data_IF_847550074473
#
_entry.id   IF_847550074473
#
_cell.length_a   1.000
_cell.length_b   1.000
_cell.length_c   1.000
_cell.angle_alpha   90.00
_cell.angle_beta   90.00
_cell.angle_gamma   90.00
#
_symmetry.space_group_name_H-M   'P 1'
#
loop_
_entity.id
_entity.type
_entity.pdbx_description
1 polymer ?
#
# COMPACT_ATOMS: atom_id res chain seq x y z
N UNK A 1 -10.85 6.46 -11.06
CA UNK A 1 -9.92 7.25 -10.27
C UNK A 1 -8.54 6.70 -10.15
N UNK A 2 -7.45 6.98 -9.80
CA UNK A 2 -6.11 6.86 -10.64
C UNK A 2 -5.14 6.33 -9.87
N UNK A 3 -5.17 4.86 -10.38
CA UNK A 3 -3.81 3.87 -10.06
C UNK A 3 -2.46 4.36 -9.83
N UNK A 4 -2.66 5.64 -10.37
CA UNK A 4 -1.44 6.75 -10.02
C UNK A 4 -1.49 7.48 -9.01
N UNK A 5 -2.66 7.42 -7.91
CA UNK A 5 -2.30 7.67 -6.60
C UNK A 5 -1.97 6.39 -5.36
N UNK A 6 -2.32 5.56 -5.97
CA UNK A 6 -1.92 4.10 -4.83
C UNK A 6 -0.42 4.14 -5.61
N UNK A 7 0.13 4.20 -6.85
CA UNK A 7 1.72 4.19 -7.10
C UNK A 7 2.45 5.91 -6.24
N UNK A 8 2.39 7.10 -6.32
CA UNK A 8 2.64 7.85 -5.13
C UNK A 8 2.32 7.24 -3.39
N UNK A 9 1.51 6.69 -3.27
CA UNK A 9 1.44 6.23 -2.27
C UNK A 9 2.48 5.46 -1.93
N UNK A 10 2.78 4.12 -2.57
CA UNK A 10 3.95 3.44 -2.05
C UNK A 10 5.13 4.00 -2.45
N UNK A 11 4.92 4.67 -3.21
CA UNK A 11 6.54 5.18 -3.32
C UNK A 11 6.73 6.27 -2.25
N UNK A 12 5.53 7.44 -1.44
CA UNK A 12 5.97 8.03 -0.15
C UNK A 12 6.45 7.03 0.89
N UNK A 13 5.39 5.84 1.27
CA UNK A 13 5.23 5.50 1.92
C UNK A 13 7.44 4.32 1.71
N UNK A 14 7.13 3.89 0.80
CA UNK A 14 8.93 3.74 0.60
C UNK A 14 9.84 4.67 0.97
N UNK A 15 9.84 5.75 1.12
CA UNK A 15 10.71 7.11 1.69
C UNK A 15 10.22 7.44 3.24
N UNK A 16 9.16 7.26 3.56
CA UNK A 16 9.36 7.46 4.69
C UNK A 16 8.42 6.61 5.66
N UNK A 17 9.66 6.76 6.66
CA UNK A 17 9.92 5.78 7.66
C UNK A 17 8.51 5.62 8.71
N UNK A 18 8.02 6.72 9.33
CA UNK A 18 6.58 7.28 9.89
C UNK A 18 5.54 6.63 8.86
N UNK A 19 5.09 6.65 8.15
CA UNK A 19 4.54 6.57 7.42
C UNK A 19 4.27 4.57 7.18
N UNK A 20 5.80 4.24 7.23
CA UNK A 20 5.63 2.64 7.21
C UNK A 20 5.51 2.23 8.68
N UNK A 21 5.61 2.55 9.53
CA UNK A 21 5.20 2.13 11.09
C UNK A 21 3.76 2.06 11.23
N UNK A 22 3.05 3.39 11.00
CA UNK A 22 1.75 3.85 10.81
C UNK A 22 0.94 2.66 9.95
N UNK A 23 1.77 2.37 9.28
CA UNK A 23 0.40 1.38 8.16
C UNK A 23 0.98 0.00 8.29
N UNK A 24 1.63 -0.20 9.53
CA UNK A 24 2.29 -1.86 10.25
C UNK A 24 1.64 -1.73 11.25
N UNK A 25 0.99 -1.03 11.96
CA UNK A 25 -0.01 -1.34 12.41
C UNK A 25 -1.23 -1.35 12.41
N UNK A 26 -1.98 -1.10 11.39
CA UNK A 26 -2.99 -1.53 10.40
C UNK A 26 -3.43 -3.08 10.21
N UNK A 27 -4.35 -3.57 10.46
CA UNK A 27 -4.56 -4.92 10.36
C UNK A 27 -5.24 -5.22 9.22
N UNK A 28 -6.30 -3.81 9.08
CA UNK A 28 -7.73 -4.33 8.02
C UNK A 28 -7.29 -3.90 6.72
N UNK A 29 -7.94 -4.13 5.54
CA UNK A 29 -8.26 -3.18 4.67
C UNK A 29 -8.89 -1.96 4.46
N UNK A 30 -9.87 -1.96 4.91
CA UNK A 30 -10.56 -0.66 5.43
C UNK A 30 -10.09 0.55 6.06
N UNK A 31 -9.00 0.04 7.17
CA UNK A 31 -8.66 1.19 7.84
C UNK A 31 -7.69 1.60 6.82
N UNK A 32 -6.47 0.96 6.13
CA UNK A 32 -5.77 1.12 5.22
C UNK A 32 -6.03 2.01 4.54
N UNK A 33 -7.47 1.79 3.85
CA UNK A 33 -8.11 2.74 2.50
C UNK A 33 -8.37 3.93 3.38
N UNK A 34 -8.92 3.97 4.70
CA UNK A 34 -9.42 5.54 5.52
C UNK A 34 -8.07 5.96 5.89
N UNK A 35 -6.93 5.48 6.12
CA UNK A 35 -5.83 6.09 6.31
C UNK A 35 -5.10 6.84 5.12
N UNK A 36 -4.88 6.20 4.00
CA UNK A 36 -4.24 6.32 2.63
C UNK A 36 -5.12 7.51 2.34
N UNK A 37 -7.03 7.62 2.04
CA UNK A 37 -7.97 8.96 2.24
C UNK A 37 -7.66 9.98 3.13
N UNK A 38 -7.80 9.85 4.50
CA UNK A 38 -7.11 10.90 5.41
C UNK A 38 -5.33 11.57 4.84
N UNK A 39 -4.50 10.86 4.08
CA UNK A 39 -3.55 11.42 3.90
C UNK A 39 -3.56 11.97 2.07
N UNK A 40 -5.05 12.31 1.62
CA UNK A 40 -4.93 12.94 0.25
C UNK A 40 -4.73 11.63 -0.28
N UNK A 41 -4.50 10.23 -0.25
CA UNK A 41 -4.33 9.30 -1.55
C UNK A 41 -5.86 8.79 -1.79
N UNK A 42 -6.45 8.84 -2.80
CA UNK A 42 -7.76 8.51 -3.17
C UNK A 42 -7.53 6.94 -3.84
N UNK A 43 -7.71 5.85 -3.90
CA UNK A 43 -7.68 4.57 -4.04
C UNK A 43 -8.48 3.89 -3.53
N UNK A 44 -9.37 2.33 -4.00
CA UNK A 44 -9.92 1.44 -3.30
C UNK A 44 -8.47 0.59 -3.66
N UNK A 45 -8.99 -0.28 -2.34
CA UNK A 45 -8.42 -1.53 -1.95
C UNK A 45 -8.39 -2.54 -3.20
N UNK A 46 -8.92 -2.54 -4.14
CA UNK A 46 -8.94 -3.47 -5.46
C UNK A 46 -8.14 -3.20 -6.42
N UNK A 47 -8.32 -1.56 -6.54
CA UNK A 47 -6.74 -0.89 -7.15
C UNK A 47 -5.52 -1.31 -6.71
N UNK A 48 -5.20 -1.01 -5.08
CA UNK A 48 -4.06 -1.44 -4.85
C UNK A 48 -3.55 -2.51 -5.00
N UNK A 49 -4.70 -4.03 -4.57
CA UNK A 49 -4.37 -5.06 -4.93
C UNK A 49 -4.04 -5.50 -6.54
N UNK A 50 -4.17 -4.52 -7.52
CA UNK A 50 -3.77 -5.18 -9.13
C UNK A 50 -2.04 -4.29 -9.09
N UNK A 51 -2.21 -2.93 -8.39
CA UNK A 51 -0.69 -2.91 -8.38
C UNK A 51 0.24 -3.18 -7.55
N UNK A 52 -0.11 -4.25 -6.28
CA UNK A 52 0.64 -4.86 -5.41
C UNK A 52 0.74 -6.07 -6.58
N UNK A 53 -0.11 -6.49 -7.68
CA UNK A 53 -0.02 -7.77 -8.11
C UNK A 53 0.96 -7.77 -9.16
N UNK A 54 0.54 -6.30 -10.49
CA UNK A 54 1.64 -6.03 -11.25
C UNK A 54 3.24 -5.46 -10.77
N UNK A 55 3.50 -4.76 -9.81
CA UNK A 55 4.91 -5.12 -9.29
C UNK A 55 5.31 -5.88 -8.75
N UNK A 56 4.20 -7.25 -7.98
CA UNK A 56 5.25 -8.22 -7.70
C UNK A 56 5.22 -9.13 -8.40
N UNK A 57 4.74 -9.06 -10.17
CA UNK A 57 5.10 -9.89 -11.20
C UNK A 57 6.73 -9.70 -11.92
N UNK A 58 6.42 -8.12 -11.64
CA UNK A 58 7.42 -7.51 -12.69
C UNK A 58 9.11 -6.84 -11.88
N UNK A 59 8.96 -6.96 -10.59
CA UNK A 59 10.25 -5.98 -10.06
C UNK A 59 10.68 -7.23 -9.20
N UNK A 60 11.94 -7.55 -9.20
CA UNK A 60 13.53 -8.11 -8.63
C UNK A 60 13.74 -7.65 -7.05
N UNK A 61 13.00 -5.90 -7.13
CA UNK A 61 13.34 -5.06 -5.75
C UNK A 61 12.62 -6.20 -4.45
N UNK A 62 13.52 -7.02 -4.01
CA UNK A 62 13.48 -7.16 -2.37
C UNK A 62 13.40 -5.45 -1.87
N UNK A 63 12.51 -4.41 -1.61
CA UNK A 63 12.42 -3.60 -0.90
C UNK A 63 11.93 -3.41 0.26
N UNK A 64 12.38 -3.39 1.55
CA UNK A 64 12.70 -3.30 2.99
C UNK A 64 11.58 -2.13 3.71
N UNK A 65 9.85 -2.01 3.17
CA UNK A 65 9.36 -0.64 2.95
C UNK A 65 8.23 -1.42 4.46
N UNK A 66 8.30 -2.64 4.79
CA UNK A 66 7.40 -3.21 5.40
C UNK A 66 6.09 -3.45 5.64
N UNK A 67 5.32 -2.49 5.23
CA UNK A 67 4.03 -2.24 4.57
C UNK A 67 3.59 -3.60 3.53
N UNK A 68 4.80 -4.46 3.20
CA UNK A 68 4.28 -5.00 1.96
C UNK A 68 4.25 -6.06 2.67
N UNK A 69 4.67 -6.52 3.84
CA UNK A 69 4.57 -7.85 4.84
C UNK A 69 3.01 -7.65 4.71
N UNK A 70 2.51 -6.97 5.31
CA UNK A 70 1.10 -7.07 5.92
C UNK A 70 0.02 -7.04 4.08
N UNK A 71 0.61 -6.17 3.16
CA UNK A 71 -0.30 -6.28 1.78
C UNK A 71 0.07 -7.73 0.88
N UNK A 72 0.98 -8.96 1.38
CA UNK A 72 1.09 -9.95 0.87
C UNK A 72 0.09 -11.02 2.30
N UNK A 73 -0.03 -10.94 3.59
CA UNK A 73 -0.62 -11.26 4.69
C UNK A 73 -2.46 -11.00 4.69
N UNK A 74 -2.53 -9.96 4.37
CA UNK A 74 -3.96 -9.48 4.72
C UNK A 74 -4.80 -10.62 3.66
N UNK A 75 -6.11 -11.08 4.24
CA UNK A 75 -6.86 -11.37 3.44
C UNK A 75 -8.01 -10.18 2.92
N UNK A 76 -7.57 -10.36 1.60
CA UNK A 76 -8.17 -9.26 0.37
C UNK A 76 -9.66 -9.80 0.46
N UNK A 77 -10.94 -10.10 1.14
CA UNK A 77 -11.87 -10.40 0.92
C UNK A 77 -12.49 -9.39 -0.10
#
# INVERSE_FOLDING_TARGET
MSAKSAERFLCAVSQDQWLRDRFNEIESPDEFVRLSHQLGYCFTAAELKTIISEQSQGVILRRHTGVWKWLRDVQWM
#
